data_IF_647561620329
#
_entry.id   IF_647561620329
#
_cell.length_a   1.000
_cell.length_b   1.000
_cell.length_c   1.000
_cell.angle_alpha   90.00
_cell.angle_beta   90.00
_cell.angle_gamma   90.00
#
_symmetry.space_group_name_H-M   'P 1'
#
loop_
_entity.id
_entity.type
_entity.pdbx_description
1 polymer ?
#
# COMPACT_ATOMS: atom_id res chain seq x y z
N UNK A 1 -10.75 16.95 -21.26
CA UNK A 1 -11.35 16.71 -20.42
C UNK A 1 -12.40 15.66 -20.22
N UNK A 2 -13.35 15.45 -21.07
CA UNK A 2 -14.39 13.89 -21.43
C UNK A 2 -13.16 13.00 -21.72
N UNK A 3 -12.52 12.78 -22.71
CA UNK A 3 -11.81 11.53 -22.78
C UNK A 3 -10.95 11.36 -21.86
N UNK A 4 -9.96 12.24 -21.16
CA UNK A 4 -9.15 11.86 -20.11
C UNK A 4 -10.57 11.15 -18.88
N UNK A 5 -10.84 11.34 -18.62
CA UNK A 5 -11.96 10.97 -17.71
C UNK A 5 -12.61 9.26 -17.99
N UNK A 6 -12.74 9.09 -19.44
CA UNK A 6 -13.05 8.11 -19.81
C UNK A 6 -11.92 7.29 -19.72
N UNK A 7 -10.80 7.55 -19.67
CA UNK A 7 -9.13 6.76 -19.85
C UNK A 7 -9.06 6.66 -18.57
N UNK A 8 -9.33 7.39 -17.49
CA UNK A 8 -8.88 6.90 -16.14
C UNK A 8 -10.17 6.15 -15.72
N UNK A 9 -11.08 6.06 -15.94
CA UNK A 9 -12.08 5.38 -15.33
C UNK A 9 -12.20 4.08 -16.08
N UNK A 10 -11.63 3.52 -16.97
CA UNK A 10 -11.33 2.70 -17.97
C UNK A 10 -9.87 1.81 -16.96
N UNK A 11 -9.48 2.63 -16.95
CA UNK A 11 -7.89 2.49 -15.96
C UNK A 11 -8.52 1.43 -14.72
N UNK A 12 -9.24 2.17 -13.89
CA UNK A 12 -10.09 2.10 -12.75
C UNK A 12 -10.59 0.71 -12.58
N UNK A 13 -11.21 0.77 -14.06
CA UNK A 13 -12.54 -0.72 -13.83
C UNK A 13 -11.49 -2.05 -14.12
N UNK A 14 -10.05 -1.80 -14.63
CA UNK A 14 -9.13 -2.89 -15.09
C UNK A 14 -8.07 -2.45 -14.54
N UNK A 15 -7.66 -2.24 -13.55
CA UNK A 15 -6.43 -1.75 -12.71
C UNK A 15 -5.27 -3.28 -12.42
N UNK A 16 -6.39 -4.39 -12.31
CA UNK A 16 -5.36 -5.77 -11.88
C UNK A 16 -4.78 -6.36 -13.75
N UNK A 17 -5.82 -5.73 -14.51
CA UNK A 17 -5.31 -6.41 -16.15
C UNK A 17 -3.76 -5.67 -15.83
N UNK A 18 -4.26 -4.05 -16.03
CA UNK A 18 -3.11 -3.13 -16.47
C UNK A 18 -1.86 -3.39 -14.98
N UNK A 19 -2.17 -3.63 -14.03
CA UNK A 19 -1.09 -4.16 -13.20
C UNK A 19 0.04 -4.94 -13.97
N UNK A 20 -1.00 -6.53 -14.00
CA UNK A 20 -0.39 -7.37 -14.24
C UNK A 20 0.56 -7.79 -15.75
N UNK A 21 0.13 -7.31 -16.62
CA UNK A 21 -0.04 -6.76 -18.10
C UNK A 21 1.67 -5.77 -17.69
N UNK A 22 1.99 -4.79 -17.25
CA UNK A 22 2.70 -4.21 -16.81
C UNK A 22 4.24 -4.59 -15.90
N UNK A 23 3.69 -5.65 -15.43
CA UNK A 23 4.54 -6.73 -14.59
C UNK A 23 4.90 -7.89 -15.40
N UNK A 24 4.50 -8.15 -16.38
CA UNK A 24 4.81 -9.24 -17.07
C UNK A 24 5.78 -8.74 -18.63
N UNK A 25 5.70 -7.51 -18.87
CA UNK A 25 5.86 -6.57 -19.85
C UNK A 25 7.48 -6.30 -19.43
N UNK A 26 7.69 -5.66 -18.16
CA UNK A 26 8.67 -5.70 -17.13
C UNK A 26 9.81 -6.67 -16.99
N UNK A 27 8.70 -8.08 -16.73
CA UNK A 27 9.72 -9.03 -16.12
C UNK A 27 10.07 -9.85 -17.58
N UNK A 28 9.72 -9.66 -18.97
CA UNK A 28 10.07 -10.03 -20.04
C UNK A 28 11.54 -8.75 -20.59
N UNK A 29 11.20 -7.61 -20.22
CA UNK A 29 12.62 -5.99 -20.07
C UNK A 29 12.96 -5.62 -19.14
N UNK A 30 13.44 -6.47 -18.47
CA UNK A 30 13.78 -5.73 -16.96
C UNK A 30 14.60 -4.32 -16.71
N UNK A 31 14.68 -3.89 -18.35
CA UNK A 31 15.80 -2.37 -18.51
C UNK A 31 14.57 -1.26 -18.87
N UNK A 32 13.33 -1.44 -19.03
CA UNK A 32 12.34 -0.81 -19.29
C UNK A 32 12.07 0.15 -18.11
N UNK A 33 11.42 -0.40 -16.80
CA UNK A 33 11.44 -0.02 -15.60
C UNK A 33 12.32 0.56 -14.69
N UNK A 34 14.13 0.55 -15.06
CA UNK A 34 15.13 0.56 -14.19
C UNK A 34 14.95 2.08 -13.75
N UNK A 35 14.61 3.00 -14.66
CA UNK A 35 14.39 4.78 -13.87
C UNK A 35 13.83 4.89 -12.88
N UNK A 36 13.17 3.88 -12.42
CA UNK A 36 11.92 3.72 -11.28
C UNK A 36 12.65 3.59 -9.91
N UNK A 37 13.93 3.15 -10.17
CA UNK A 37 14.56 2.92 -8.75
C UNK A 37 15.63 4.11 -9.23
N UNK A 38 16.02 4.83 -9.77
CA UNK A 38 16.91 5.69 -9.78
C UNK A 38 17.24 6.38 -8.39
N UNK A 39 17.85 6.61 -7.61
CA UNK A 39 18.14 7.30 -6.63
C UNK A 39 18.25 8.99 -7.27
N UNK A 40 17.54 9.56 -6.65
CA UNK A 40 17.20 11.17 -6.58
C UNK A 40 18.25 12.39 -5.52
N UNK A 41 17.95 11.65 -4.93
CA UNK A 41 18.73 12.52 -3.51
C UNK A 41 19.38 11.76 -2.23
N UNK A 42 20.28 12.12 -1.04
CA UNK A 42 20.40 10.89 -0.32
C UNK A 42 20.13 12.19 0.85
N UNK A 43 19.01 11.77 1.69
CA UNK A 43 18.86 12.31 2.81
C UNK A 43 19.16 12.08 4.22
N UNK A 44 19.41 13.02 5.57
CA UNK A 44 20.46 12.68 6.12
C UNK A 44 19.56 11.35 7.18
N UNK A 45 18.79 11.54 6.72
CA UNK A 45 17.64 10.64 7.82
C UNK A 45 17.07 9.75 7.39
N UNK A 46 16.42 9.65 6.09
CA UNK A 46 15.43 8.90 5.49
C UNK A 46 16.40 7.64 4.45
N UNK A 47 17.51 7.72 4.39
CA UNK A 47 19.04 7.28 3.55
C UNK A 47 18.37 7.20 1.91
N UNK A 48 17.49 7.48 1.59
CA UNK A 48 17.67 7.28 0.10
C UNK A 48 16.44 7.78 -0.39
N UNK A 49 16.46 8.83 -1.35
CA UNK A 49 14.84 9.52 -1.96
C UNK A 49 14.91 8.52 -3.09
N UNK A 50 14.21 8.13 -3.72
CA UNK A 50 14.00 6.86 -5.14
C UNK A 50 12.95 8.14 -6.11
N UNK A 51 12.77 7.85 -6.81
CA UNK A 51 12.10 8.21 -7.90
C UNK A 51 10.54 7.20 -7.86
N UNK A 52 10.63 6.38 -6.91
CA UNK A 52 9.60 5.23 -6.24
C UNK A 52 9.04 6.27 -5.53
N UNK A 53 9.91 6.66 -4.88
CA UNK A 53 8.86 7.65 -3.42
C UNK A 53 8.12 8.71 -3.83
N UNK A 54 8.95 9.55 -4.78
CA UNK A 54 8.15 10.41 -5.41
C UNK A 54 6.65 9.73 -6.54
N UNK A 55 6.92 8.97 -6.94
CA UNK A 55 5.33 7.87 -7.51
C UNK A 55 4.51 7.96 -6.66
N UNK A 56 4.84 6.96 -5.47
CA UNK A 56 3.91 6.90 -4.53
C UNK A 56 3.81 7.97 -3.71
N UNK A 57 4.64 8.77 -3.68
CA UNK A 57 3.64 10.53 -2.83
C UNK A 57 2.45 10.78 -3.74
N UNK A 58 2.79 10.73 -5.45
CA UNK A 58 1.87 10.84 -6.48
C UNK A 58 0.57 10.42 -6.34
N UNK A 59 0.78 8.93 -5.81
CA UNK A 59 -0.38 8.23 -5.71
C UNK A 59 -1.05 8.23 -4.59
N UNK A 60 -0.77 8.78 -3.34
CA UNK A 60 -0.61 9.17 -2.12
C UNK A 60 -1.75 10.41 -1.80
N UNK A 61 -0.71 11.79 -2.95
CA UNK A 61 -1.53 12.75 -3.31
C UNK A 61 -3.09 12.38 -4.14
N UNK A 62 -2.86 12.00 -4.63
CA UNK A 62 -4.42 11.44 -5.56
C UNK A 62 -5.35 10.34 -4.74
N UNK A 63 -4.88 9.61 -3.62
CA UNK A 63 -5.90 9.69 -2.76
C UNK A 63 -6.29 10.33 -1.82
N UNK A 64 -5.28 11.11 -1.55
CA UNK A 64 -5.78 12.42 -0.71
C UNK A 64 -7.14 13.24 -1.37
N UNK A 65 -6.98 13.36 -2.73
CA UNK A 65 -7.93 14.20 -3.04
C UNK A 65 -9.18 13.76 -3.83
N UNK A 66 -9.27 12.63 -3.06
CA UNK A 66 -10.68 11.56 -3.87
C UNK A 66 -10.77 11.58 -1.88
N UNK A 67 -10.66 11.77 -0.61
CA UNK A 67 -11.14 11.76 0.51
C UNK A 67 -12.10 12.89 0.62
N UNK A 68 -13.32 13.02 1.00
CA UNK A 68 -14.37 13.68 1.14
C UNK A 68 -14.68 13.17 3.18
N UNK A 69 -15.40 14.87 3.64
CA UNK A 69 -15.84 15.07 4.84
C UNK A 69 -16.93 13.75 5.24
N UNK A 70 -17.96 13.41 4.42
CA UNK A 70 -18.52 12.47 4.43
C UNK A 70 -17.49 10.99 5.33
N UNK A 71 -16.14 10.69 4.73
CA UNK A 71 -15.66 9.55 5.14
C UNK A 71 -15.27 9.45 6.76
N UNK A 72 -14.90 10.40 7.03
CA UNK A 72 -14.78 11.21 8.42
C UNK A 72 -16.15 11.23 9.18
N UNK A 73 -17.10 11.14 8.94
CA UNK A 73 -18.48 11.59 9.39
C UNK A 73 -18.60 10.19 9.71
N UNK A 74 -18.27 8.95 8.70
CA UNK A 74 -18.86 7.82 9.13
C UNK A 74 -18.23 6.89 10.15
N UNK A 75 -16.84 7.68 10.30
CA UNK A 75 -16.27 7.63 11.83
C UNK A 75 -16.86 8.35 12.83
N UNK A 76 -17.61 8.93 13.10
CA UNK A 76 -17.89 9.69 13.74
C UNK A 76 -19.10 9.23 14.44
N UNK A 77 -20.06 8.29 13.41
CA UNK A 77 -21.42 8.05 13.98
C UNK A 77 -20.88 6.34 14.97
N UNK A 78 -20.20 5.51 14.35
CA UNK A 78 -19.41 4.69 15.45
C UNK A 78 -18.30 3.96 15.64
N UNK A 79 -17.74 5.13 16.76
CA UNK A 79 -16.17 5.45 16.98
C UNK A 79 -15.38 4.22 17.38
N UNK A 80 -16.50 3.57 18.62
CA UNK A 80 -15.72 2.53 19.30
C UNK A 80 -15.79 1.11 18.70
N UNK A 81 -16.91 0.71 17.84
CA UNK A 81 -17.10 -0.30 16.76
C UNK A 81 -15.41 -0.29 15.88
N UNK A 82 -15.79 1.01 15.16
CA UNK A 82 -14.35 1.01 13.96
C UNK A 82 -13.26 1.56 14.72
N UNK A 83 -12.99 1.55 15.81
CA UNK A 83 -11.81 1.31 16.99
C UNK A 83 -11.07 -0.40 17.12
N UNK A 84 -12.59 -0.71 17.46
CA UNK A 84 -12.07 -2.29 17.34
C UNK A 84 -11.34 -3.11 16.94
N UNK A 85 -12.72 -2.67 15.31
CA UNK A 85 -12.19 -3.62 14.73
C UNK A 85 -10.70 -3.42 13.91
N UNK A 86 -10.32 -2.09 13.68
CA UNK A 86 -9.13 -1.39 13.53
C UNK A 86 -7.85 -2.16 14.70
N UNK A 87 -8.04 -1.91 15.72
CA UNK A 87 -7.37 -2.35 16.91
C UNK A 87 -6.74 -4.00 16.87
N UNK A 88 -8.18 -4.69 16.35
CA UNK A 88 -8.14 -5.98 15.87
C UNK A 88 -7.19 -6.72 14.68
N UNK A 89 -7.35 -5.65 13.97
CA UNK A 89 -6.34 -6.05 12.56
C UNK A 89 -5.20 -5.88 13.00
N UNK A 90 -4.53 -4.83 13.78
CA UNK A 90 -3.21 -4.38 13.98
C UNK A 90 -2.86 -5.52 15.58
N UNK A 91 -3.82 -6.39 15.32
CA UNK A 91 -3.17 -7.33 16.67
C UNK A 91 -3.09 -8.82 15.96
N UNK A 92 -4.58 -8.89 15.18
CA UNK A 92 -4.63 -10.50 14.92
C UNK A 92 -3.86 -10.84 13.50
N UNK A 93 -3.75 -9.76 12.56
CA UNK A 93 -3.02 -9.99 11.40
C UNK A 93 -1.09 -9.54 11.98
N UNK A 94 -0.73 -9.00 12.35
CA UNK A 94 0.51 -8.74 12.52
C UNK A 94 0.85 -10.27 13.36
N UNK A 95 0.37 -10.64 14.53
CA UNK A 95 0.82 -11.84 15.16
C UNK A 95 0.34 -13.06 14.65
N UNK A 96 -0.52 -13.35 13.99
CA UNK A 96 -0.87 -14.74 12.76
C UNK A 96 0.13 -14.39 11.81
N UNK A 97 0.95 -13.29 11.39
CA UNK A 97 1.47 -13.69 10.08
C UNK A 97 2.81 -13.75 10.53
N UNK A 98 3.73 -13.27 11.80
CA UNK A 98 4.44 -13.59 13.00
C UNK A 98 4.48 -15.40 13.28
N UNK A 99 3.74 -15.64 13.78
CA UNK A 99 3.18 -17.41 14.05
C UNK A 99 3.09 -17.88 13.26
N UNK A 100 3.32 -17.44 11.75
CA UNK A 100 3.57 -18.77 10.54
C UNK A 100 4.85 -18.83 10.20
N UNK A 101 4.94 -17.51 10.35
CA UNK A 101 6.82 -17.75 10.00
C UNK A 101 7.25 -18.42 10.85
N UNK A 102 7.36 -18.38 12.65
CA UNK A 102 7.61 -19.38 13.14
C UNK A 102 7.34 -21.00 12.76
N UNK A 103 6.17 -20.94 12.39
CA UNK A 103 5.26 -22.73 12.31
C UNK A 103 6.22 -22.86 11.17
N UNK A 104 6.13 -22.77 10.21
CA UNK A 104 6.69 -22.31 9.08
C UNK A 104 8.33 -22.70 8.82
N UNK A 105 8.88 -22.21 9.56
CA UNK A 105 10.42 -21.96 9.82
C UNK A 105 11.21 -21.36 8.55
N UNK A 106 10.12 -20.42 8.19
CA UNK A 106 10.58 -19.73 6.96
C UNK A 106 12.05 -18.48 7.20
N UNK A 107 12.65 -18.75 6.17
CA UNK A 107 14.04 -17.87 5.60
C UNK A 107 13.82 -16.48 6.32
N UNK A 108 14.55 -15.86 7.03
CA UNK A 108 14.60 -14.34 6.96
C UNK A 108 14.03 -13.60 6.21
N UNK A 109 14.55 -13.40 5.44
CA UNK A 109 13.91 -13.14 4.20
C UNK A 109 11.89 -12.61 4.05
N UNK A 110 11.86 -13.96 4.08
CA UNK A 110 10.78 -13.92 3.53
C UNK A 110 9.77 -14.01 5.06
N UNK A 111 10.01 -14.51 6.09
CA UNK A 111 9.80 -14.08 7.38
C UNK A 111 9.46 -12.85 7.63
N UNK A 112 9.79 -12.12 7.10
CA UNK A 112 9.85 -10.48 7.32
C UNK A 112 8.74 -9.84 6.62
N UNK A 113 9.13 -10.37 4.78
CA UNK A 113 7.86 -9.69 3.85
C UNK A 113 6.53 -10.23 4.18
N UNK A 114 6.62 -11.74 5.20
CA UNK A 114 5.00 -12.04 5.47
C UNK A 114 4.65 -10.84 6.59
N UNK A 115 5.58 -10.75 7.51
CA UNK A 115 5.51 -9.92 8.52
C UNK A 115 4.99 -8.75 8.20
N UNK A 116 5.32 -8.13 7.52
CA UNK A 116 5.46 -6.37 6.15
C UNK A 116 3.90 -6.59 5.99
N UNK A 117 3.58 -7.87 5.31
CA UNK A 117 1.99 -7.87 4.83
C UNK A 117 1.38 -7.83 6.09
N UNK A 118 1.22 -8.96 6.69
CA UNK A 118 0.57 -8.63 8.15
C UNK A 118 0.35 -7.48 8.79
N UNK A 119 1.11 -6.48 8.97
CA UNK A 119 1.49 -4.87 9.60
C UNK A 119 0.48 -3.98 8.60
N UNK A 120 0.11 -4.84 7.34
CA UNK A 120 -0.54 -3.77 6.10
C UNK A 120 -1.72 -3.21 6.73
N UNK A 121 -2.25 -1.99 6.43
CA UNK A 121 -3.54 -1.36 7.18
C UNK A 121 -5.19 -2.86 5.91
N UNK A 122 -6.14 -2.66 6.63
CA UNK A 122 -7.15 -3.36 5.53
C UNK A 122 -7.52 -2.49 3.94
N UNK A 123 -7.58 -3.73 3.42
CA UNK A 123 -6.90 -3.49 2.04
C UNK A 123 -9.13 -3.21 1.42
N UNK A 124 -9.07 -2.61 0.54
CA UNK A 124 -10.48 -1.94 -0.72
C UNK A 124 -11.20 -3.56 -0.31
N UNK A 125 -10.48 -4.26 -1.20
CA UNK A 125 -10.96 -5.96 -1.36
C UNK A 125 -12.06 -6.51 -0.19
N UNK A 126 -11.92 -6.15 1.01
CA UNK A 126 -12.43 -6.15 2.32
C UNK A 126 -14.39 -5.34 2.47
N UNK A 127 -13.56 -4.44 1.55
CA UNK A 127 -15.29 -3.73 1.48
C UNK A 127 -16.22 -4.35 0.22
N UNK A 128 -15.20 -5.02 -1.08
CA UNK A 128 -16.08 -5.79 -2.15
C UNK A 128 -16.97 -7.13 -1.53
N UNK A 129 -15.92 -7.84 -0.60
CA UNK A 129 -16.43 -9.08 0.09
C UNK A 129 -17.72 -8.50 1.06
N UNK A 130 -17.51 -7.77 2.16
CA UNK A 130 -18.83 -7.05 2.82
C UNK A 130 -19.98 -7.04 1.81
N UNK A 131 -19.85 -6.42 0.96
CA UNK A 131 -20.80 -5.99 0.50
C UNK A 131 -21.85 -7.40 -0.50
N UNK A 132 -20.59 -8.51 -1.12
CA UNK A 132 -21.02 -9.55 -1.20
C UNK A 132 -22.01 -10.43 -0.82
N UNK A 133 -21.56 -10.60 0.81
CA UNK A 133 -22.09 -11.01 1.66
C UNK A 133 -23.08 -10.76 2.19
N UNK A 134 -23.63 -9.41 2.08
CA UNK A 134 -24.77 -8.91 2.63
C UNK A 134 -23.91 -8.08 4.04
N UNK A 135 -22.62 -7.97 4.03
CA UNK A 135 -22.49 -7.32 5.61
C UNK A 135 -22.78 -6.12 5.68
N UNK A 136 -22.24 -5.21 6.42
CA UNK A 136 -22.38 -4.01 7.05
C UNK A 136 -20.80 -2.98 6.31
N UNK A 137 -21.02 -2.69 4.86
CA UNK A 137 -20.48 -2.07 3.88
C UNK A 137 -19.41 -0.99 4.95
N UNK A 138 -20.32 -0.26 5.32
CA UNK A 138 -20.22 0.95 5.61
C UNK A 138 -18.85 1.16 7.37
N UNK A 139 -19.69 0.05 8.02
CA UNK A 139 -18.06 -0.59 8.85
C UNK A 139 -16.77 -0.98 8.28
N UNK A 140 -17.54 -1.57 7.41
CA UNK A 140 -16.02 -2.17 6.84
C UNK A 140 -15.14 -0.79 5.80
N UNK A 141 -15.67 0.05 5.62
CA UNK A 141 -15.05 1.27 5.02
C UNK A 141 -14.57 2.06 5.68
N UNK A 142 -15.38 2.30 6.87
CA UNK A 142 -14.83 3.24 8.30
C UNK A 142 -13.55 1.91 8.67
N UNK A 143 -13.70 0.89 8.95
CA UNK A 143 -12.36 0.10 9.19
C UNK A 143 -11.00 0.35 8.34
N UNK A 144 -11.44 0.26 7.12
CA UNK A 144 -10.36 0.19 6.22
C UNK A 144 -9.61 2.02 6.45
N UNK A 145 -10.25 2.89 6.40
CA UNK A 145 -10.15 3.80 6.44
C UNK A 145 -9.36 4.23 8.18
N UNK A 146 -9.49 4.15 9.26
CA UNK A 146 -9.17 4.20 10.14
C UNK A 146 -7.74 3.52 9.83
N UNK A 147 -7.46 2.02 9.78
CA UNK A 147 -6.64 1.26 9.82
C UNK A 147 -5.59 2.22 9.08
N UNK A 148 -6.28 2.73 7.66
CA UNK A 148 -5.15 3.50 6.45
C UNK A 148 -4.07 4.32 7.04
N UNK A 149 -5.09 5.45 8.26
CA UNK A 149 -4.65 6.51 9.14
C UNK A 149 -3.46 6.27 9.79
N UNK A 150 -4.08 4.93 10.68
CA UNK A 150 -3.33 4.70 11.48
C UNK A 150 -1.69 4.24 10.76
N UNK A 151 -2.02 3.45 10.09
CA UNK A 151 -0.93 2.77 9.50
C UNK A 151 0.53 2.73 9.09
N UNK A 152 0.87 4.33 9.35
CA UNK A 152 2.00 5.32 9.29
C UNK A 152 2.89 5.12 10.74
N UNK A 153 1.59 5.13 11.52
CA UNK A 153 2.32 4.75 13.19
C UNK A 153 2.57 3.09 13.38
N UNK A 154 1.01 2.68 13.63
CA UNK A 154 1.34 0.89 13.64
C UNK A 154 1.97 0.30 13.16
N UNK A 155 2.07 0.54 11.17
CA UNK A 155 3.39 -0.54 10.78
C UNK A 155 4.70 -0.35 11.53
N UNK A 156 5.09 0.46 11.56
CA UNK A 156 6.73 0.58 11.75
C UNK A 156 6.68 0.35 13.38
N UNK A 157 5.43 0.59 13.97
CA UNK A 157 5.55 -0.31 15.12
C UNK A 157 5.57 -1.80 15.23
N UNK A 158 4.64 -2.20 14.67
CA UNK A 158 4.41 -3.48 14.55
C UNK A 158 5.21 -4.45 13.59
N UNK A 159 6.05 -3.77 13.32
CA UNK A 159 6.53 -4.34 12.34
C UNK A 159 8.11 -4.13 12.53
N UNK A 160 8.90 -3.19 13.83
CA UNK A 160 9.91 -3.28 14.49
C UNK A 160 9.98 -3.87 15.46
N UNK A 161 8.81 -4.51 16.50
CA UNK A 161 8.17 -5.35 17.28
C UNK A 161 8.74 -6.81 17.19
N UNK A 162 7.87 -7.30 15.80
CA UNK A 162 7.93 -8.84 15.22
C UNK A 162 9.02 -8.97 14.37
N UNK A 163 9.99 -7.97 14.02
CA UNK A 163 10.85 -8.51 13.09
C UNK A 163 12.46 -8.60 13.85
N UNK A 164 11.94 -8.06 15.19
CA UNK A 164 13.37 -8.42 16.00
C UNK A 164 13.33 -9.54 16.55
N UNK A 165 12.66 -10.50 16.15
CA UNK A 165 12.83 -12.09 16.19
C UNK A 165 13.15 -12.67 15.03
N UNK A 166 13.85 -12.28 13.99
CA UNK A 166 14.16 -12.24 12.36
C UNK A 166 15.82 -11.93 12.42
N UNK A 167 16.52 -11.54 13.18
CA UNK A 167 17.63 -11.62 12.90
C UNK A 167 18.51 -9.97 12.49
N UNK A 168 16.86 -9.61 11.44
CA UNK A 168 17.15 -8.25 10.53
C UNK A 168 17.20 -6.80 11.07
N UNK A 169 17.64 -5.99 11.76
CA UNK A 169 18.17 -5.10 12.48
C UNK A 169 16.96 -4.04 11.84
N UNK A 170 15.56 -3.88 12.19
CA UNK A 170 14.90 -2.84 11.53
C UNK A 170 15.10 -1.31 12.49
N UNK A 171 15.67 -0.08 11.75
CA UNK A 171 15.53 0.96 11.79
C UNK A 171 14.04 2.07 12.30
N UNK A 172 13.23 1.41 13.47
CA UNK A 172 11.90 2.02 12.91
C UNK A 172 11.91 3.56 12.69
N UNK A 173 13.16 4.31 13.40
CA UNK A 173 12.64 5.76 13.13
C UNK A 173 12.62 6.27 11.91
N UNK A 174 13.70 5.80 10.95
CA UNK A 174 14.10 6.47 9.73
C UNK A 174 12.73 5.84 8.74
N UNK A 175 11.96 4.54 9.32
CA UNK A 175 10.79 3.71 8.50
C UNK A 175 9.93 4.87 8.60
N UNK A 176 9.45 5.36 9.64
CA UNK A 176 8.23 5.96 10.35
C UNK A 176 8.36 7.54 9.90
N UNK A 177 9.71 8.32 9.40
CA UNK A 177 10.08 9.83 8.85
C UNK A 177 9.56 9.28 7.28
N UNK A 178 10.40 8.06 6.76
CA UNK A 178 10.09 7.77 5.05
C UNK A 178 8.59 7.33 5.16
N UNK A 179 7.96 6.89 5.64
CA UNK A 179 6.30 6.85 5.69
C UNK A 179 5.36 8.41 5.80
N UNK A 180 6.04 8.85 6.67
CA UNK A 180 5.55 10.68 6.84
C UNK A 180 6.01 11.29 5.61
N UNK A 181 6.54 11.24 5.20
CA UNK A 181 7.08 12.11 3.64
C UNK A 181 6.50 11.36 2.69
N UNK A 182 6.49 9.82 2.51
CA UNK A 182 5.73 9.63 1.32
C UNK A 182 4.48 9.52 1.61
N UNK A 183 3.34 9.23 2.47
CA UNK A 183 2.61 8.84 2.79
C UNK A 183 1.37 10.03 3.03
N UNK A 184 2.02 9.91 4.32
CA UNK A 184 0.59 11.42 5.21
C UNK A 184 1.34 12.30 4.87
N UNK A 185 2.69 13.10 4.45
CA UNK A 185 2.17 14.51 4.07
C UNK A 185 1.86 14.68 2.89
N UNK A 186 1.81 13.67 1.49
CA UNK A 186 0.98 13.77 0.30
C UNK A 186 -0.28 13.51 0.40
N UNK A 187 -0.96 12.58 1.37
CA UNK A 187 -2.19 12.57 1.56
C UNK A 187 -3.07 13.75 2.23
N UNK A 188 -1.97 14.51 3.01
CA UNK A 188 -2.83 15.80 3.93
C UNK A 188 -2.80 16.60 3.00
N UNK A 189 -1.24 16.97 2.06
CA UNK A 189 -2.27 18.29 1.19
C UNK A 189 -3.16 17.66 0.26
N UNK A 190 -3.09 16.43 -0.08
CA UNK A 190 -4.22 16.32 -1.17
C UNK A 190 -5.77 16.37 -0.66
N UNK A 191 -6.16 15.79 0.71
CA UNK A 191 -7.06 16.23 1.60
C UNK A 191 -7.30 17.84 1.49
N UNK A 192 -6.42 18.88 2.33
CA UNK A 192 -6.58 20.29 2.83
C UNK A 192 -6.77 20.51 1.51
N UNK A 193 -6.01 20.20 0.07
CA UNK A 193 -6.70 21.03 -1.29
C UNK A 193 -8.20 20.77 -1.53
N UNK A 194 -8.25 19.25 -1.39
CA UNK A 194 -9.70 18.73 -1.86
C UNK A 194 -10.82 19.82 -0.86
N UNK A 195 -10.32 19.92 0.42
CA UNK A 195 -11.29 20.66 1.62
C UNK A 195 -11.17 22.31 0.44
N UNK A 196 -10.53 23.18 0.89
CA UNK A 196 -10.32 23.70 -0.11
C UNK A 196 -10.70 24.44 -1.28
N UNK A 197 -10.70 23.70 -1.98
CA UNK A 197 -11.21 23.39 -3.52
C UNK A 197 -11.72 22.86 -4.15
N UNK A 198 -12.42 21.94 -3.75
CA UNK A 198 -13.75 20.73 -3.81
C UNK A 198 -14.36 21.26 -4.47
N UNK A 199 -15.09 22.85 -4.20
CA UNK A 199 -16.19 23.30 -4.49
C UNK A 199 -16.05 24.04 -5.88
N UNK A 200 -15.04 23.82 -6.76
CA UNK A 200 -15.15 24.58 -8.04
C UNK A 200 -14.81 23.26 -9.00
N UNK A 201 -15.84 23.90 -9.70
CA UNK A 201 -15.99 23.01 -10.96
C UNK A 201 -14.69 22.29 -11.50
N UNK A 202 -13.85 23.28 -12.10
CA UNK A 202 -12.79 22.45 -12.35
C UNK A 202 -12.10 21.74 -11.83
N UNK A 203 -12.10 21.74 -10.44
CA UNK A 203 -11.02 20.58 -9.54
C UNK A 203 -11.89 19.54 -9.53
N UNK A 204 -13.43 19.26 -9.62
CA UNK A 204 -13.61 17.93 -9.17
C UNK A 204 -14.13 17.46 -10.64
N UNK A 205 -13.69 18.02 -11.69
CA UNK A 205 -13.28 17.74 -13.03
C UNK A 205 -11.74 16.73 -12.82
N UNK A 206 -10.69 17.55 -12.25
CA UNK A 206 -9.32 16.88 -12.21
C UNK A 206 -9.53 15.60 -10.92
N UNK A 207 -10.40 15.44 -9.66
CA UNK A 207 -10.51 14.51 -9.09
C UNK A 207 -10.92 13.24 -9.58
N UNK A 208 -11.75 13.51 -11.13
CA UNK A 208 -12.28 12.06 -11.60
C UNK A 208 -11.17 11.58 -12.51
N UNK A 209 -10.19 12.27 -12.58
CA UNK A 209 -8.78 11.72 -13.59
C UNK A 209 -7.81 10.95 -12.10
N UNK A 210 -7.66 11.91 -10.85
CA UNK A 210 -7.33 11.11 -10.02
C UNK A 210 -6.68 9.89 -9.98
N UNK A 211 -7.98 8.86 -9.91
CA UNK A 211 -7.86 7.48 -9.90
C UNK A 211 -7.40 6.69 -11.04
N UNK A 212 -7.63 7.26 -11.96
CA UNK A 212 -6.26 6.89 -13.24
C UNK A 212 -5.03 6.88 -13.20
N UNK A 213 -4.53 8.11 -12.63
CA UNK A 213 -3.01 8.79 -12.26
C UNK A 213 -2.87 7.61 -10.72
N UNK A 214 -3.40 7.31 -10.14
CA UNK A 214 -2.89 6.40 -9.60
C UNK A 214 -2.81 5.04 -9.96
N UNK A 215 -3.32 4.55 -10.71
CA UNK A 215 -3.53 3.15 -11.49
C UNK A 215 -1.91 3.09 -11.63
N UNK A 216 -1.75 4.01 -12.78
CA UNK A 216 -0.44 3.83 -13.36
C UNK A 216 1.15 4.52 -12.62
N UNK A 217 0.57 5.13 -11.84
CA UNK A 217 1.86 5.04 -10.60
C UNK A 217 2.05 4.11 -9.83
N UNK A 218 1.00 3.25 -9.62
CA UNK A 218 1.07 1.79 -9.10
C UNK A 218 1.71 0.81 -10.18
N UNK A 219 1.43 1.44 -11.53
CA UNK A 219 2.10 0.01 -12.05
C UNK A 219 3.32 0.69 -12.65
N UNK A 220 4.14 1.68 -12.39
CA UNK A 220 5.18 1.65 -12.55
C UNK A 220 6.39 1.56 -11.21
N UNK A 221 5.19 1.25 -10.02
CA UNK A 221 6.12 1.21 -9.00
C UNK A 221 5.95 -0.03 -8.81
N UNK A 222 5.03 -1.16 -9.33
CA UNK A 222 4.76 -2.64 -9.44
C UNK A 222 6.03 -2.86 -10.22
N UNK A 223 6.26 -2.69 -11.88
CA UNK A 223 7.03 -2.46 -12.62
C UNK A 223 8.58 -2.95 -12.30
N UNK A 224 8.75 -1.03 -11.54
CA UNK A 224 10.39 -1.23 -10.89
C UNK A 224 10.65 -2.14 -10.26
N UNK A 225 9.70 -2.44 -8.96
CA UNK A 225 9.79 -4.01 -8.21
C UNK A 225 9.79 -4.76 -9.16
N UNK A 226 9.62 -5.24 -10.20
CA UNK A 226 9.68 -6.53 -10.66
C UNK A 226 11.06 -6.32 -11.77
N UNK A 227 11.39 -4.98 -12.32
CA UNK A 227 12.81 -5.22 -13.03
C UNK A 227 14.07 -4.90 -11.81
N UNK A 228 13.65 -4.67 -10.38
CA UNK A 228 14.99 -4.76 -9.87
C UNK A 228 14.64 -6.34 -8.90
N UNK A 229 13.76 -6.99 -8.67
CA UNK A 229 13.92 -8.40 -7.86
C UNK A 229 13.21 -9.57 -8.68
N UNK A 230 12.97 -9.47 -10.20
CA UNK A 230 12.36 -10.44 -10.97
C UNK A 230 12.92 -11.79 -11.08
N UNK A 231 14.38 -11.33 -11.10
CA UNK A 231 15.48 -12.23 -10.60
C UNK A 231 15.46 -13.26 -9.54
N UNK A 232 15.45 -12.79 -8.55
CA UNK A 232 15.03 -12.81 -6.99
C UNK A 232 14.25 -13.93 -6.91
N UNK A 233 12.69 -13.45 -7.96
CA UNK A 233 11.71 -13.99 -7.44
C UNK A 233 11.76 -15.29 -7.92
N UNK A 234 11.98 -15.85 -8.95
CA UNK A 234 12.40 -17.10 -9.08
C UNK A 234 13.69 -18.18 -8.05
N UNK A 235 14.70 -17.23 -7.54
CA UNK A 235 15.38 -17.89 -6.77
C UNK A 235 14.66 -18.15 -5.72
N UNK A 236 13.95 -17.35 -5.10
CA UNK A 236 12.90 -17.45 -3.85
C UNK A 236 11.69 -18.30 -3.93
N UNK A 237 11.28 -18.40 -5.26
CA UNK A 237 10.25 -19.45 -5.44
C UNK A 237 10.56 -20.75 -5.26
N UNK A 238 11.98 -21.40 -5.52
CA UNK A 238 12.60 -22.65 -6.01
C UNK A 238 12.89 -22.95 -4.58
N UNK A 239 13.30 -22.02 -3.35
CA UNK A 239 13.65 -22.17 -2.44
C UNK A 239 12.23 -22.41 -0.88
N UNK A 240 10.87 -22.09 -1.58
CA UNK A 240 10.15 -22.36 -1.12
C UNK A 240 9.00 -23.87 -1.37
N UNK A 241 9.46 -24.18 -2.73
CA UNK A 241 9.61 -25.48 -3.26
C UNK A 241 10.26 -26.44 -2.60
N UNK A 242 11.57 -26.15 -2.72
CA UNK A 242 12.40 -27.00 -1.86
C UNK A 242 12.18 -27.13 -0.43
N UNK A 243 11.27 -25.91 0.40
CA UNK A 243 10.85 -26.46 1.65
C UNK A 243 9.80 -27.30 2.02
N UNK A 244 9.08 -26.92 0.85
CA UNK A 244 7.47 -27.83 0.87
C UNK A 244 7.90 -29.42 0.30
N UNK A 245 9.19 -29.45 -0.05
CA UNK A 245 9.85 -30.83 -0.47
C UNK A 245 10.32 -32.37 0.63
N UNK A 246 10.89 -30.81 1.34
CA UNK A 246 11.79 -31.37 3.00
C UNK A 246 10.89 -31.82 3.62
N UNK A 247 9.61 -31.62 3.55
CA UNK A 247 8.70 -31.89 4.62
C UNK A 247 7.76 -32.74 4.02
N UNK A 248 7.70 -33.43 3.40
CA UNK A 248 7.00 -34.53 2.85
C UNK A 248 8.22 -36.16 2.63
#
# INVERSE_FOLDING_TARGET
MKALQKLSKWLSDYTSIVVIAIAVVTFIVPGMMGWVNHQLFTDPVSNKFTSQSIIIGIIMFSMGLTLTTQDFKILAQRPFDICVGALAQYLIMPFLAFALTKVLHLPAGIALGLILVGCCPGGVSSNIMSYLCGGDVAFSVGMTTVSTILSPIMTPLMVSLLASGTNISIKALPMLVSIVETVILPVALGFLLNYLLGKKKMFSELQKIMPGVAVLGLACVVGGVVSSQGAKFFQSGAVIFEIGRAHV
#
